data_IF_416710047766
#
_entry.id   IF_416710047766
#
_cell.length_a   1.000
_cell.length_b   1.000
_cell.length_c   1.000
_cell.angle_alpha   90.00
_cell.angle_beta   90.00
_cell.angle_gamma   90.00
#
_symmetry.space_group_name_H-M   'P 1'
#
loop_
_entity.id
_entity.type
_entity.pdbx_description
1 polymer ?
#
# COMPACT_ATOMS: atom_id res chain seq x y z
N UNK A 1 25.97 -10.68 7.18
CA UNK A 1 25.78 -10.19 6.30
C UNK A 1 24.88 -8.63 6.28
N UNK A 2 24.58 -8.11 4.96
CA UNK A 2 24.12 -6.59 4.82
C UNK A 2 23.28 -6.69 3.48
N UNK A 3 21.81 -6.53 4.05
CA UNK A 3 20.73 -6.18 2.98
C UNK A 3 21.14 -4.55 2.66
N UNK A 4 21.07 -4.57 1.15
CA UNK A 4 21.35 -3.39 0.14
C UNK A 4 19.72 -3.06 0.11
N UNK A 5 19.57 -3.98 -1.16
CA UNK A 5 18.09 -3.57 -1.77
C UNK A 5 17.53 -4.92 -2.03
N UNK A 6 16.12 -5.04 -2.13
CA UNK A 6 15.13 -6.02 -2.33
C UNK A 6 14.63 -5.62 -3.99
N UNK A 7 14.86 -6.84 -5.56
CA UNK A 7 14.15 -6.26 -6.82
C UNK A 7 13.83 -7.23 -7.47
N UNK A 8 12.80 -7.09 -7.90
CA UNK A 8 12.11 -8.05 -8.66
C UNK A 8 12.78 -7.93 -10.21
N UNK A 9 13.72 -9.03 -10.82
CA UNK A 9 14.28 -9.03 -12.00
C UNK A 9 13.17 -9.56 -12.93
N UNK A 10 13.29 -8.95 -14.48
CA UNK A 10 12.95 -9.86 -15.41
C UNK A 10 14.05 -10.60 -16.52
N UNK A 11 14.07 -10.49 -17.08
CA UNK A 11 14.99 -11.55 -18.19
C UNK A 11 16.11 -10.54 -18.73
N UNK A 12 15.70 -9.19 -19.23
CA UNK A 12 16.53 -8.47 -19.18
C UNK A 12 17.33 -7.43 -17.73
N UNK A 13 17.22 -8.00 -16.65
CA UNK A 13 17.60 -7.62 -15.37
C UNK A 13 19.17 -7.05 -15.39
N UNK A 14 19.86 -6.42 -14.57
CA UNK A 14 20.69 -6.08 -14.46
C UNK A 14 20.95 -5.04 -13.19
N UNK A 15 22.73 -5.50 -12.44
CA UNK A 15 22.97 -5.12 -11.54
C UNK A 15 24.30 -4.73 -11.72
N UNK A 16 24.48 -3.13 -11.33
CA UNK A 16 25.58 -2.76 -11.35
C UNK A 16 26.23 -2.37 -9.85
N UNK A 17 27.04 -2.69 -9.86
CA UNK A 17 27.82 -2.50 -7.95
C UNK A 17 29.45 -1.48 -8.39
N UNK A 18 29.21 -0.38 -7.81
CA UNK A 18 30.68 0.51 -7.64
C UNK A 18 31.32 0.81 -6.32
N UNK A 19 32.72 0.36 -6.31
CA UNK A 19 32.61 0.24 -4.86
C UNK A 19 34.23 1.12 -4.84
N UNK A 20 33.88 2.21 -4.05
CA UNK A 20 35.30 3.10 -3.94
C UNK A 20 35.93 3.19 -2.38
N UNK A 21 37.39 3.55 -2.10
CA UNK A 21 37.72 3.85 -0.98
C UNK A 21 37.79 2.73 -0.20
N UNK A 22 37.91 1.21 -0.82
CA UNK A 22 37.56 0.26 0.20
C UNK A 22 39.02 0.38 1.07
N UNK A 23 38.68 -0.38 2.56
CA UNK A 23 39.66 -0.10 3.34
C UNK A 23 39.44 -1.20 4.27
N UNK A 24 40.12 -2.12 4.70
CA UNK A 24 40.09 -3.58 5.48
C UNK A 24 40.75 -3.33 6.50
N UNK A 25 40.25 -3.67 7.84
CA UNK A 25 41.64 -3.15 9.27
C UNK A 25 40.52 -4.89 9.89
N UNK A 26 42.24 -5.31 10.31
CA UNK A 26 42.01 -6.73 10.97
C UNK A 26 42.34 -6.37 12.40
N UNK A 27 41.89 -6.99 13.35
CA UNK A 27 42.28 -7.31 14.48
C UNK A 27 43.83 -7.61 14.48
N UNK A 28 44.31 -7.12 16.20
CA UNK A 28 46.17 -7.03 15.71
C UNK A 28 46.80 -8.49 15.98
N UNK A 29 46.04 -9.32 16.35
CA UNK A 29 46.58 -11.04 16.26
C UNK A 29 46.11 -11.70 14.86
N UNK A 30 45.04 -11.34 14.17
CA UNK A 30 44.45 -12.00 13.07
C UNK A 30 45.29 -12.00 11.79
N UNK A 31 45.57 -13.23 11.35
CA UNK A 31 45.62 -13.47 9.83
C UNK A 31 44.89 -12.13 8.75
N UNK A 32 45.54 -11.85 7.53
CA UNK A 32 44.89 -10.91 6.92
C UNK A 32 43.76 -11.54 5.86
N UNK A 33 42.78 -10.66 6.13
CA UNK A 33 41.49 -11.79 5.21
C UNK A 33 42.02 -12.15 4.12
N UNK A 34 41.28 -13.27 3.24
CA UNK A 34 41.41 -13.72 2.03
C UNK A 34 40.30 -12.50 1.18
N UNK A 35 40.82 -12.32 -0.06
CA UNK A 35 39.63 -11.58 -0.43
C UNK A 35 38.43 -12.00 -1.14
N UNK A 36 38.72 -12.97 -1.09
CA UNK A 36 37.29 -14.05 -1.85
C UNK A 36 36.34 -14.11 -0.69
N UNK A 37 36.79 -13.59 0.54
CA UNK A 37 35.31 -13.97 1.92
C UNK A 37 34.90 -12.83 2.01
N UNK A 38 34.75 -11.49 1.23
CA UNK A 38 34.53 -10.23 1.14
C UNK A 38 33.71 -10.05 0.08
N UNK A 39 32.32 -9.92 -0.63
CA UNK A 39 31.79 -9.65 -1.58
C UNK A 39 30.43 -9.54 -1.50
N UNK A 40 29.60 -9.12 -2.83
CA UNK A 40 28.22 -8.93 -2.88
C UNK A 40 27.86 -10.17 -3.70
N UNK A 41 26.58 -10.60 -3.26
CA UNK A 41 26.05 -11.83 -3.99
C UNK A 41 24.43 -11.73 -4.29
N UNK A 42 23.51 -11.87 -5.13
CA UNK A 42 22.32 -12.02 -5.15
C UNK A 42 22.04 -13.29 -4.30
N UNK A 43 20.61 -13.07 -3.53
CA UNK A 43 19.80 -14.29 -3.37
C UNK A 43 18.70 -14.08 -3.53
N UNK A 44 17.46 -15.02 -3.97
CA UNK A 44 16.19 -15.13 -4.22
C UNK A 44 15.69 -15.77 -3.10
N UNK A 45 14.52 -15.72 -2.72
CA UNK A 45 13.96 -15.50 -1.61
C UNK A 45 13.26 -17.12 -1.13
N UNK A 46 13.18 -17.74 -2.66
CA UNK A 46 13.35 -19.29 -2.66
C UNK A 46 14.27 -19.88 -2.01
N UNK A 47 15.39 -19.78 -2.30
CA UNK A 47 16.79 -20.23 -2.30
C UNK A 47 17.07 -19.71 -0.44
N UNK A 48 16.77 -18.38 0.20
CA UNK A 48 17.39 -18.00 1.54
C UNK A 48 16.81 -18.87 2.49
N UNK A 49 16.41 -19.75 2.54
CA UNK A 49 15.57 -21.07 3.41
C UNK A 49 16.68 -22.31 3.51
N UNK A 50 17.52 -22.43 2.02
CA UNK A 50 18.63 -23.66 1.85
C UNK A 50 20.05 -22.69 2.18
N UNK A 51 19.82 -21.73 1.75
CA UNK A 51 21.36 -21.19 2.56
C UNK A 51 21.27 -21.31 4.20
N UNK A 52 19.94 -20.47 4.73
CA UNK A 52 19.77 -20.57 6.00
C UNK A 52 20.25 -21.64 6.67
N UNK A 53 19.80 -23.12 6.46
CA UNK A 53 20.25 -24.44 6.48
C UNK A 53 21.76 -24.59 6.25
N UNK A 54 22.61 -24.54 5.78
CA UNK A 54 24.02 -24.38 5.09
C UNK A 54 24.97 -23.88 6.44
N UNK A 55 24.20 -22.74 6.84
CA UNK A 55 24.99 -21.66 7.78
C UNK A 55 24.71 -22.62 9.00
N UNK A 56 23.40 -22.54 9.30
CA UNK A 56 23.06 -23.33 10.34
C UNK A 56 23.81 -25.03 10.71
N UNK A 57 24.26 -25.61 9.96
CA UNK A 57 24.80 -26.89 9.65
C UNK A 57 26.83 -26.70 10.34
N UNK A 58 26.99 -25.54 9.34
CA UNK A 58 28.20 -25.33 9.34
C UNK A 58 28.83 -23.62 9.77
N UNK A 59 29.03 -23.92 10.99
CA UNK A 59 29.30 -22.07 11.72
C UNK A 59 30.52 -21.42 10.81
N UNK A 60 31.08 -22.60 10.26
CA UNK A 60 32.32 -21.58 9.18
C UNK A 60 32.27 -21.24 7.82
N UNK A 61 30.69 -21.88 7.41
CA UNK A 61 30.61 -21.56 6.04
C UNK A 61 30.67 -20.27 5.98
N UNK A 62 31.31 -19.86 4.26
CA UNK A 62 31.26 -18.56 3.78
C UNK A 62 29.93 -18.95 2.77
N UNK A 63 28.87 -17.69 3.05
CA UNK A 63 27.18 -17.86 1.59
C UNK A 63 27.93 -17.26 0.83
N UNK A 64 29.18 -16.97 0.39
CA UNK A 64 29.83 -16.78 -0.77
C UNK A 64 30.01 -17.68 -2.06
N UNK A 65 30.31 -18.79 -0.83
CA UNK A 65 30.54 -20.42 -1.75
C UNK A 65 29.75 -21.10 -2.17
N UNK A 66 28.39 -21.16 -0.98
CA UNK A 66 27.01 -21.99 -1.76
C UNK A 66 26.96 -21.19 -3.17
N UNK A 67 26.13 -22.89 -3.76
CA UNK A 67 25.64 -22.83 -5.14
C UNK A 67 24.28 -22.32 -5.24
N UNK A 68 23.59 -21.63 -4.22
CA UNK A 68 22.24 -21.16 -4.32
C UNK A 68 22.32 -19.53 -4.24
N UNK A 69 23.43 -19.13 -4.51
CA UNK A 69 23.95 -17.34 -4.16
C UNK A 69 24.45 -17.31 -5.54
N UNK A 70 23.56 -16.47 -6.23
CA UNK A 70 24.16 -15.74 -7.57
C UNK A 70 25.41 -14.80 -7.23
N UNK A 71 26.24 -14.99 -7.12
CA UNK A 71 28.00 -14.64 -6.72
C UNK A 71 27.71 -13.42 -7.97
N UNK A 72 28.63 -12.06 -7.76
CA UNK A 72 28.47 -10.80 -8.57
C UNK A 72 30.03 -10.78 -8.26
N UNK A 73 30.82 -9.93 -7.20
CA UNK A 73 31.53 -9.39 -7.06
C UNK A 73 32.36 -9.68 -5.87
N UNK A 74 33.89 -10.06 -5.70
CA UNK A 74 34.56 -10.09 -4.53
C UNK A 74 35.68 -8.70 -4.33
N UNK A 75 36.20 -9.04 -3.53
CA UNK A 75 37.29 -8.43 -2.63
C UNK A 75 39.03 -8.23 -3.87
N UNK A 76 38.46 -9.47 -4.16
CA UNK A 76 39.98 -10.32 -5.04
C UNK A 76 40.11 -9.83 -6.52
N UNK A 77 38.65 -8.82 -7.03
CA UNK A 77 39.01 -8.32 -7.94
C UNK A 77 38.98 -6.42 -8.12
N UNK A 78 39.11 -6.24 -6.93
CA UNK A 78 39.59 -5.00 -6.66
C UNK A 78 40.97 -4.01 -7.27
N UNK A 79 40.99 -3.24 -8.00
CA UNK A 79 41.93 -2.63 -8.12
C UNK A 79 43.14 -2.25 -7.33
N UNK A 80 44.44 -2.41 -7.75
CA UNK A 80 45.34 -2.19 -6.79
C UNK A 80 45.07 -1.12 -5.72
N UNK A 81 45.69 -0.86 -4.73
CA UNK A 81 46.33 0.53 -4.11
C UNK A 81 46.69 1.32 -5.01
N UNK A 82 46.82 2.44 -4.82
CA UNK A 82 45.66 3.35 -3.75
C UNK A 82 44.04 3.76 -4.10
N UNK A 83 43.69 3.34 -5.15
CA UNK A 83 42.30 3.60 -5.35
C UNK A 83 40.95 2.26 -4.82
N UNK A 84 41.74 1.29 -4.56
CA UNK A 84 41.09 -0.44 -4.45
C UNK A 84 39.81 0.26 -4.30
N UNK A 85 39.22 0.13 -5.93
CA UNK A 85 37.84 0.60 -6.34
C UNK A 85 37.65 -1.00 -7.65
N UNK A 86 36.27 -0.81 -7.74
CA UNK A 86 35.60 -2.01 -8.66
C UNK A 86 34.41 -1.13 -8.94
N UNK A 87 33.83 -1.32 -10.40
CA UNK A 87 32.94 -1.12 -10.76
C UNK A 87 32.90 -2.03 -12.01
N UNK A 88 31.41 -2.65 -11.92
CA UNK A 88 31.13 -4.08 -13.27
C UNK A 88 29.25 -4.13 -13.38
N UNK A 89 28.60 -4.03 -14.18
CA UNK A 89 27.68 -4.76 -14.48
C UNK A 89 27.60 -6.19 -14.61
N UNK A 90 26.73 -6.63 -13.93
CA UNK A 90 25.95 -7.88 -13.86
C UNK A 90 24.51 -8.61 -14.94
N UNK A 91 24.53 -8.84 -16.04
CA UNK A 91 23.18 -9.22 -16.10
C UNK A 91 22.62 -10.44 -15.55
N UNK A 92 21.69 -10.57 -14.96
CA UNK A 92 20.66 -11.32 -14.11
C UNK A 92 19.65 -12.03 -15.41
N UNK A 93 19.62 -12.90 -15.64
CA UNK A 93 19.14 -14.14 -16.82
C UNK A 93 17.92 -14.73 -16.52
N UNK A 94 17.80 -14.96 -14.86
CA UNK A 94 16.83 -15.60 -14.48
C UNK A 94 16.00 -15.00 -13.86
N UNK A 95 14.86 -14.81 -14.14
CA UNK A 95 13.97 -14.23 -13.80
C UNK A 95 13.07 -14.14 -12.40
N UNK A 96 13.46 -13.91 -11.11
CA UNK A 96 12.82 -13.73 -9.36
C UNK A 96 13.07 -12.63 -9.19
N UNK A 97 12.53 -12.43 -7.91
CA UNK A 97 12.57 -11.83 -7.06
C UNK A 97 14.09 -11.95 -5.94
N UNK A 98 15.14 -11.14 -6.34
CA UNK A 98 16.20 -10.95 -5.69
C UNK A 98 16.66 -10.42 -4.77
N UNK A 99 17.64 -10.38 -3.35
CA UNK A 99 18.22 -9.60 -2.17
C UNK A 99 19.55 -9.42 -2.48
N UNK A 100 20.29 -8.18 -2.95
CA UNK A 100 21.48 -7.82 -2.69
C UNK A 100 22.02 -7.88 -1.70
N UNK A 101 23.00 -8.64 -1.35
CA UNK A 101 23.69 -8.77 0.14
C UNK A 101 25.09 -8.53 -0.09
N UNK A 102 25.64 -7.70 1.13
CA UNK A 102 27.26 -7.80 1.13
C UNK A 102 27.26 -8.97 2.34
N UNK A 103 28.48 -9.59 1.99
CA UNK A 103 28.67 -10.86 2.87
C UNK A 103 30.40 -10.80 3.36
N UNK A 104 30.42 -10.23 4.85
CA UNK A 104 31.83 -10.45 5.11
C UNK A 104 32.22 -11.51 6.34
N UNK A 105 32.73 -12.76 5.93
CA UNK A 105 32.76 -13.90 5.71
C UNK A 105 33.90 -14.28 6.95
N UNK A 106 34.70 -12.81 7.31
CA UNK A 106 35.99 -13.10 7.62
C UNK A 106 35.56 -12.12 9.27
N UNK A 107 34.86 -12.80 10.38
CA UNK A 107 34.85 -11.98 11.48
C UNK A 107 35.43 -11.05 12.19
N UNK A 108 36.24 -11.24 12.50
CA UNK A 108 37.81 -10.71 12.96
C UNK A 108 38.41 -9.22 12.32
N UNK A 109 37.60 -8.77 11.01
CA UNK A 109 37.87 -7.70 9.96
C UNK A 109 36.68 -6.88 9.84
N UNK A 110 36.88 -5.41 10.04
CA UNK A 110 36.53 -4.34 9.80
C UNK A 110 36.58 -4.29 8.00
N UNK A 111 35.31 -3.72 7.81
CA UNK A 111 35.53 -3.23 6.12
C UNK A 111 35.01 -1.57 6.05
N UNK A 112 35.22 -0.76 5.93
CA UNK A 112 34.89 0.47 5.30
C UNK A 112 34.98 0.91 3.84
N UNK A 113 33.70 1.31 3.02
CA UNK A 113 33.81 1.32 1.60
C UNK A 113 32.20 2.67 1.43
N UNK A 114 32.97 3.37 0.04
CA UNK A 114 32.04 3.93 -0.68
C UNK A 114 30.84 2.47 -1.35
N UNK A 115 29.51 2.80 -1.75
CA UNK A 115 29.23 1.36 -2.12
C UNK A 115 28.04 2.54 -2.79
N UNK A 116 28.12 2.22 -4.38
CA UNK A 116 27.19 2.81 -5.16
C UNK A 116 26.05 1.66 -5.99
N UNK A 117 25.07 1.01 -5.91
CA UNK A 117 24.21 0.49 -6.38
C UNK A 117 23.42 0.63 -7.49
N UNK A 118 23.22 0.13 -8.69
CA UNK A 118 22.38 0.31 -9.23
C UNK A 118 21.50 -1.44 -10.06
N UNK A 119 20.39 -1.22 -9.47
CA UNK A 119 19.30 -2.16 -10.16
C UNK A 119 18.31 -1.59 -11.14
N UNK A 120 18.46 -2.38 -12.02
CA UNK A 120 17.13 -1.88 -12.89
C UNK A 120 16.57 -3.25 -14.42
N UNK A 121 15.67 -3.23 -14.58
CA UNK A 121 15.33 -3.53 -15.68
C UNK A 121 15.42 -3.06 -17.35
N UNK A 122 15.85 -3.70 -18.62
CA UNK A 122 16.09 -3.03 -19.55
C UNK A 122 14.61 -3.23 -20.14
N UNK A 123 14.24 -2.05 -20.48
CA UNK A 123 12.74 -1.72 -21.59
C UNK A 123 13.35 -1.78 -22.71
N UNK A 124 12.19 -2.30 -23.97
CA UNK A 124 12.07 -2.94 -25.35
C UNK A 124 13.39 -1.59 -26.01
N UNK A 125 13.23 -0.38 -25.96
CA UNK A 125 13.84 1.01 -26.29
C UNK A 125 15.29 0.99 -25.55
N UNK A 126 15.52 0.18 -24.45
CA UNK A 126 17.17 0.00 -24.18
C UNK A 126 16.95 0.96 -22.91
N UNK A 127 15.69 2.02 -22.37
CA UNK A 127 16.18 2.42 -21.33
C UNK A 127 15.89 1.51 -20.11
N UNK A 128 16.33 2.45 -18.79
CA UNK A 128 16.38 1.70 -17.22
C UNK A 128 15.22 1.61 -16.67
N UNK A 129 14.71 0.67 -16.54
CA UNK A 129 13.41 0.37 -15.44
C UNK A 129 13.75 0.45 -14.27
N UNK A 130 14.19 1.26 -13.18
CA UNK A 130 14.33 1.22 -12.17
C UNK A 130 13.35 0.92 -10.92
N UNK A 131 12.26 0.62 -11.22
CA UNK A 131 10.90 -0.09 -10.85
C UNK A 131 11.08 -1.78 -10.87
N UNK A 132 10.74 -2.24 -9.80
CA UNK A 132 10.91 -4.05 -9.70
C UNK A 132 9.81 -4.25 -10.49
N UNK A 133 10.12 -5.64 -11.56
CA UNK A 133 8.78 -6.42 -12.20
C UNK A 133 7.46 -6.21 -11.98
N UNK A 134 7.02 -6.11 -10.71
CA UNK A 134 5.32 -5.89 -9.90
C UNK A 134 4.96 -5.06 -9.73
N UNK A 135 5.99 -3.38 -9.72
CA UNK A 135 5.52 -2.68 -10.02
C UNK A 135 5.63 -1.32 -11.21
N UNK A 136 6.16 -2.07 -12.36
CA UNK A 136 6.48 -1.17 -13.55
C UNK A 136 5.20 -0.66 -14.21
N UNK A 137 4.08 -1.30 -13.80
CA UNK A 137 2.58 -0.74 -14.34
C UNK A 137 1.92 -0.13 -13.77
N UNK A 138 2.52 0.30 -11.96
CA UNK A 138 1.78 1.26 -11.07
C UNK A 138 1.66 2.72 -11.79
N UNK A 139 2.59 3.16 -12.59
CA UNK A 139 2.64 4.28 -12.68
C UNK A 139 1.05 4.75 -13.62
N UNK A 140 1.48 3.68 -14.76
CA UNK A 140 0.07 3.90 -15.66
C UNK A 140 -1.02 3.97 -15.58
N UNK A 141 -1.12 2.66 -14.49
CA UNK A 141 -2.23 2.09 -13.42
C UNK A 141 -2.85 3.74 -12.74
N UNK A 142 -2.41 4.02 -12.05
CA UNK A 142 -2.61 5.13 -10.89
C UNK A 142 -3.21 6.34 -11.88
N UNK A 143 -2.42 6.76 -13.20
CA UNK A 143 -2.69 7.46 -14.11
C UNK A 143 -4.12 7.01 -14.79
N UNK A 144 -4.86 5.97 -15.00
CA UNK A 144 -5.75 5.55 -15.87
C UNK A 144 -6.99 5.76 -14.75
N UNK A 145 -6.71 5.59 -13.33
CA UNK A 145 -7.79 5.39 -12.16
C UNK A 145 -7.60 7.31 -11.95
N UNK A 146 -6.23 8.05 -11.89
CA UNK A 146 -6.82 9.46 -12.11
C UNK A 146 -7.55 9.92 -12.87
N UNK A 147 -7.56 9.73 -13.82
CA UNK A 147 -8.42 10.06 -15.25
C UNK A 147 -9.87 9.66 -14.99
N UNK A 148 -9.95 8.62 -14.21
CA UNK A 148 -11.22 7.93 -14.09
C UNK A 148 -12.35 8.73 -12.83
N UNK A 149 -10.97 9.10 -11.80
CA UNK A 149 -11.94 9.78 -10.75
C UNK A 149 -12.38 11.20 -11.01
N UNK A 150 -11.16 11.96 -11.91
CA UNK A 150 -11.75 12.85 -12.46
C UNK A 150 -12.61 13.10 -13.90
N UNK A 151 -13.22 12.41 -14.03
CA UNK A 151 -14.40 12.08 -15.20
C UNK A 151 -15.60 11.72 -14.04
N UNK A 152 -15.22 10.59 -13.11
CA UNK A 152 -16.80 10.81 -12.17
C UNK A 152 -16.67 12.02 -11.03
N UNK A 153 -15.58 12.73 -10.99
CA UNK A 153 -16.05 14.04 -10.20
C UNK A 153 -16.51 15.29 -11.31
N UNK A 154 -16.12 15.35 -12.27
CA UNK A 154 -17.42 15.93 -13.75
C UNK A 154 -18.48 15.60 -13.78
N UNK A 155 -18.76 14.80 -13.65
CA UNK A 155 -19.83 13.84 -13.47
C UNK A 155 -20.82 14.59 -12.19
N UNK A 156 -20.49 14.23 -11.05
CA UNK A 156 -21.43 14.95 -9.98
C UNK A 156 -21.18 15.93 -10.06
N UNK A 157 -20.21 16.90 -10.61
CA UNK A 157 -20.22 18.59 -10.52
C UNK A 157 -21.92 18.33 -11.06
N UNK A 158 -21.87 18.29 -12.66
CA UNK A 158 -23.09 18.33 -13.31
C UNK A 158 -24.37 17.85 -12.57
N UNK A 159 -24.02 16.71 -11.88
CA UNK A 159 -25.54 16.17 -11.46
C UNK A 159 -25.85 17.67 -10.04
N UNK A 160 -25.19 17.81 -9.27
CA UNK A 160 -25.41 18.79 -8.25
C UNK A 160 -25.61 20.07 -8.79
N UNK A 161 -25.15 20.78 -9.84
CA UNK A 161 -25.38 21.81 -10.57
C UNK A 161 -27.02 21.54 -11.14
N UNK A 162 -27.21 20.09 -11.85
CA UNK A 162 -28.40 19.98 -12.53
C UNK A 162 -29.39 20.29 -11.18
N UNK A 163 -29.20 19.50 -10.07
CA UNK A 163 -30.00 19.46 -8.79
C UNK A 163 -29.88 20.25 -7.73
N UNK A 164 -29.22 21.69 -7.81
CA UNK A 164 -28.98 22.76 -6.76
C UNK A 164 -29.63 22.67 -5.80
N UNK A 165 -30.95 22.82 -6.10
CA UNK A 165 -31.68 22.93 -5.01
C UNK A 165 -32.39 21.59 -4.16
N UNK A 166 -31.18 20.76 -4.39
CA UNK A 166 -31.18 19.45 -3.50
C UNK A 166 -29.84 19.11 -3.22
N UNK A 167 -29.09 20.28 -3.19
CA UNK A 167 -27.47 19.89 -3.17
C UNK A 167 -27.10 20.17 -1.73
N UNK A 168 -26.85 19.19 -0.64
CA UNK A 168 -26.74 19.48 0.73
C UNK A 168 -24.88 19.37 1.15
N UNK A 169 -24.46 19.45 2.59
CA UNK A 169 -23.29 18.98 2.92
C UNK A 169 -22.67 17.88 2.34
N UNK A 170 -23.09 17.06 2.64
CA UNK A 170 -22.49 15.49 2.30
C UNK A 170 -22.51 15.23 0.84
N UNK A 171 -22.99 16.29 -0.44
CA UNK A 171 -22.61 16.33 -1.25
C UNK A 171 -21.36 16.76 -1.99
N UNK A 172 -21.28 18.24 -1.07
CA UNK A 172 -20.13 18.59 -1.42
C UNK A 172 -18.76 18.13 -0.71
N UNK A 173 -19.04 17.49 0.46
CA UNK A 173 -18.01 16.63 1.12
C UNK A 173 -17.72 14.91 0.04
N UNK A 174 -18.57 14.78 -0.08
CA UNK A 174 -18.40 13.62 -1.57
C UNK A 174 -17.59 13.87 -2.26
N UNK A 175 -17.47 15.51 -3.02
CA UNK A 175 -16.99 16.31 -4.39
C UNK A 175 -15.75 16.49 -3.80
N UNK A 176 -15.23 16.31 -2.81
CA UNK A 176 -13.74 16.84 -1.88
C UNK A 176 -13.30 15.86 -1.99
N UNK A 177 -14.01 14.66 -1.45
CA UNK A 177 -13.19 13.23 -1.37
C UNK A 177 -13.10 12.51 -2.73
N UNK A 178 -13.66 12.68 -3.30
CA UNK A 178 -13.03 12.49 -4.94
C UNK A 178 -11.78 13.37 -5.64
N UNK A 179 -11.89 15.00 -5.34
CA UNK A 179 -10.96 15.32 -5.24
C UNK A 179 -10.10 15.12 -4.97
N UNK A 180 -9.46 14.64 -3.72
CA UNK A 180 -8.96 14.56 -3.12
C UNK A 180 -7.81 13.16 -3.53
N UNK A 181 -8.94 12.20 -3.76
CA UNK A 181 -8.58 10.49 -4.30
C UNK A 181 -7.63 10.67 -5.89
N UNK A 182 -8.79 11.66 -6.43
CA UNK A 182 -7.72 12.13 -7.90
C UNK A 182 -6.47 12.77 -7.18
N UNK A 183 -6.57 13.82 -6.87
CA UNK A 183 -4.85 14.60 -6.39
C UNK A 183 -3.62 13.27 -5.45
N UNK A 184 -4.02 12.43 -4.62
CA UNK A 184 -3.37 11.69 -4.51
C UNK A 184 -3.18 10.83 -5.53
N UNK A 185 -3.72 10.05 -6.46
CA UNK A 185 -3.79 9.17 -7.73
C UNK A 185 -2.84 9.72 -8.67
N UNK A 186 -2.35 10.98 -8.98
CA UNK A 186 -1.79 11.98 -10.32
C UNK A 186 -0.61 11.48 -9.49
N UNK A 187 -0.11 12.35 -8.07
CA UNK A 187 1.02 12.31 -6.95
C UNK A 187 1.27 10.73 -6.90
N UNK A 188 0.92 9.71 -6.90
CA UNK A 188 1.03 8.48 -6.57
C UNK A 188 2.39 8.10 -7.81
N UNK A 189 0.71 8.24 -8.54
CA UNK A 189 1.73 8.19 -10.72
C UNK A 189 3.20 8.60 -10.99
N UNK A 190 2.92 10.51 -10.50
CA UNK A 190 4.62 11.17 -10.50
C UNK A 190 5.83 10.45 -10.04
N UNK A 191 5.36 9.86 -8.51
CA UNK A 191 6.39 9.52 -7.52
C UNK A 191 7.14 8.09 -8.30
N UNK A 192 5.86 7.31 -8.79
CA UNK A 192 6.32 5.64 -8.92
C UNK A 192 7.23 6.26 -10.52
N UNK A 193 6.91 7.20 -11.61
CA UNK A 193 7.50 7.60 -12.73
C UNK A 193 8.71 8.03 -12.63
N UNK A 194 8.87 9.00 -11.80
CA UNK A 194 10.04 9.32 -11.33
C UNK A 194 11.11 8.42 -10.63
N UNK A 195 10.81 7.77 -9.44
CA UNK A 195 11.64 6.26 -9.24
C UNK A 195 12.09 5.62 -10.49
N UNK A 196 10.85 5.09 -11.38
CA UNK A 196 11.72 4.43 -12.94
C UNK A 196 12.34 4.98 -12.99
N UNK A 197 12.77 6.32 -13.44
CA UNK A 197 13.43 7.12 -14.24
C UNK A 197 14.90 7.63 -14.00
N UNK A 198 14.58 7.68 -12.29
CA UNK A 198 16.25 8.31 -11.32
C UNK A 198 16.66 7.23 -10.88
N UNK A 199 15.63 6.14 -10.31
CA UNK A 199 16.55 5.23 -9.23
C UNK A 199 16.12 5.82 -7.85
N UNK A 200 16.26 7.25 -7.48
CA UNK A 200 16.20 7.94 -5.97
C UNK A 200 14.56 7.53 -5.75
N UNK A 201 14.61 6.82 -4.66
CA UNK A 201 13.35 7.15 -3.82
C UNK A 201 13.00 8.72 -3.21
N UNK A 202 11.81 9.15 -3.96
CA UNK A 202 11.48 10.53 -3.94
C UNK A 202 11.40 11.11 -2.26
N UNK A 203 11.74 10.42 -1.41
CA UNK A 203 11.93 10.88 -0.08
C UNK A 203 13.39 10.94 0.05
N UNK A 204 14.51 11.13 -0.92
CA UNK A 204 16.02 11.86 -0.73
C UNK A 204 16.68 12.16 -1.32
N UNK A 205 15.47 12.56 -2.51
CA UNK A 205 15.49 13.90 -3.77
C UNK A 205 14.73 15.29 -3.13
N UNK A 206 15.73 16.09 -2.92
CA UNK A 206 15.20 17.51 -2.88
C UNK A 206 14.50 18.49 -1.90
N UNK A 207 15.02 19.12 -0.80
CA UNK A 207 14.23 19.83 -0.35
C UNK A 207 13.81 20.99 -1.14
N UNK A 208 12.61 20.66 -1.62
CA UNK A 208 12.03 21.88 -2.95
C UNK A 208 10.59 21.49 -2.89
N UNK A 209 9.76 21.33 -1.91
CA UNK A 209 8.05 21.77 -1.96
C UNK A 209 7.58 20.82 -3.09
N UNK A 210 7.81 19.40 -2.77
CA UNK A 210 6.13 18.82 -3.55
C UNK A 210 5.29 19.13 -3.06
N UNK A 211 4.20 19.90 -3.30
CA UNK A 211 2.78 20.06 -2.78
C UNK A 211 2.08 18.38 -2.93
N UNK A 212 2.43 17.48 -3.31
CA UNK A 212 2.05 16.25 -3.72
C UNK A 212 2.44 15.58 -2.14
N UNK A 213 4.09 15.96 -1.81
CA UNK A 213 4.78 15.27 -0.59
C UNK A 213 3.45 15.56 0.57
N UNK A 214 3.43 16.43 0.60
CA UNK A 214 2.18 17.29 1.92
C UNK A 214 1.21 16.67 1.69
N UNK A 215 0.37 16.28 0.95
CA UNK A 215 -1.12 15.75 0.16
C UNK A 215 -0.76 14.73 0.88
N UNK A 216 0.45 13.32 0.49
CA UNK A 216 0.82 12.32 1.00
C UNK A 216 1.02 11.76 2.09
N UNK A 217 1.71 12.77 2.62
CA UNK A 217 2.37 12.54 4.16
C UNK A 217 0.72 12.70 4.77
N UNK A 218 -0.11 13.89 4.45
CA UNK A 218 -1.70 14.09 5.28
C UNK A 218 -2.65 12.83 4.72
N UNK A 219 -2.64 11.82 3.61
CA UNK A 219 -3.29 10.69 3.22
C UNK A 219 -2.72 9.85 3.89
N UNK A 220 -1.13 9.58 4.01
CA UNK A 220 -0.51 8.23 4.73
C UNK A 220 -0.84 8.66 6.15
N UNK A 221 -1.02 10.01 6.83
CA UNK A 221 -1.43 10.06 8.30
C UNK A 221 -2.60 9.82 8.58
N UNK A 222 -3.37 10.40 7.67
CA UNK A 222 -4.93 9.71 7.43
C UNK A 222 -5.12 7.89 7.66
N UNK A 223 -4.15 7.44 6.94
CA UNK A 223 -4.38 6.39 6.47
C UNK A 223 -3.38 5.48 7.86
N UNK A 224 -2.79 6.32 8.64
CA UNK A 224 -1.92 5.40 9.47
C UNK A 224 -2.95 5.81 10.92
N UNK A 225 -3.33 6.88 11.09
CA UNK A 225 -4.20 7.22 12.23
C UNK A 225 -5.38 5.93 12.01
N UNK A 226 -6.02 5.80 10.49
CA UNK A 226 -7.11 4.61 10.73
C UNK A 226 -6.43 3.37 10.52
N UNK A 227 -5.11 3.24 10.48
CA UNK A 227 -4.04 1.72 10.85
C UNK A 227 -3.32 1.66 11.81
N UNK A 228 -3.94 2.54 12.67
CA UNK A 228 -2.77 2.83 14.05
C UNK A 228 -3.41 1.68 14.82
N UNK A 229 -3.39 1.03 14.63
CA UNK A 229 -3.13 -0.57 15.34
C UNK A 229 -1.99 -1.24 14.48
N UNK A 230 -1.23 -0.56 14.25
CA UNK A 230 0.26 -1.24 13.97
C UNK A 230 1.28 -0.96 12.69
N UNK A 231 2.23 -0.97 12.42
CA UNK A 231 3.26 -1.82 12.85
C UNK A 231 4.59 -1.93 13.27
N UNK A 232 4.98 -2.31 14.31
CA UNK A 232 6.46 -2.67 15.02
C UNK A 232 6.03 -4.19 15.87
N UNK A 233 5.76 -4.88 15.52
CA UNK A 233 6.18 -6.48 16.67
C UNK A 233 5.96 -7.73 15.66
N UNK A 234 7.04 -8.35 16.11
CA UNK A 234 7.49 -10.02 14.81
C UNK A 234 6.45 -10.40 15.30
N UNK A 235 5.34 -10.38 14.98
CA UNK A 235 4.05 -11.37 15.16
C UNK A 235 2.83 -10.45 14.05
N UNK A 236 3.00 -9.58 12.90
CA UNK A 236 2.65 -8.88 12.47
C UNK A 236 1.16 -9.80 11.80
N UNK A 237 1.68 -10.77 10.83
CA UNK A 237 0.46 -11.72 10.45
C UNK A 237 -0.67 -11.74 11.58
N UNK A 238 -0.63 -12.68 12.67
CA UNK A 238 -0.98 -13.09 13.77
C UNK A 238 -1.77 -12.04 14.78
N UNK A 239 -1.50 -10.64 14.26
CA UNK A 239 -2.43 -9.49 15.21
C UNK A 239 -3.34 -9.12 14.06
N UNK A 240 -2.97 -9.53 12.51
CA UNK A 240 -4.08 -9.04 11.53
C UNK A 240 -5.44 -9.85 11.51
N UNK A 241 -4.84 -10.96 11.77
CA UNK A 241 -5.70 -12.00 12.20
C UNK A 241 -6.55 -11.88 13.18
N UNK A 242 -5.97 -11.37 14.13
CA UNK A 242 -6.89 -11.12 16.20
C UNK A 242 -7.74 -9.75 15.79
N UNK A 243 -7.34 -8.72 14.95
CA UNK A 243 -8.43 -7.55 14.26
C UNK A 243 -9.43 -8.13 13.35
N UNK A 244 -9.06 -8.97 12.42
CA UNK A 244 -10.33 -9.56 11.47
C UNK A 244 -11.11 -10.38 12.29
N UNK A 245 -10.49 -11.07 13.37
CA UNK A 245 -11.84 -11.97 14.82
C UNK A 245 -12.40 -10.96 15.32
N UNK A 246 -11.80 -9.86 15.77
CA UNK A 246 -12.75 -8.72 16.32
C UNK A 246 -13.72 -8.33 15.90
N UNK A 247 -13.58 -8.00 14.07
CA UNK A 247 -14.07 -7.18 13.76
C UNK A 247 -14.95 -8.04 13.06
N UNK A 248 -14.98 -8.97 12.76
CA UNK A 248 -15.87 -10.14 12.46
C UNK A 248 -16.81 -10.38 13.79
N UNK A 249 -16.79 -10.40 15.40
CA UNK A 249 -17.46 -10.44 15.89
C UNK A 249 -18.01 -9.25 16.75
N UNK A 250 -17.96 -8.20 16.17
CA UNK A 250 -18.24 -6.96 16.00
C UNK A 250 -19.47 -6.27 15.07
N UNK A 251 -19.48 -7.12 13.79
CA UNK A 251 -19.91 -6.94 12.62
C UNK A 251 -20.87 -7.78 13.37
N UNK A 252 -21.04 -8.94 13.70
CA UNK A 252 -21.55 -10.15 14.22
C UNK A 252 -22.88 -9.09 15.44
N UNK A 253 -22.22 -8.47 16.22
CA UNK A 253 -22.57 -7.95 17.68
C UNK A 253 -23.24 -6.68 16.91
N UNK A 254 -23.18 -6.45 15.56
CA UNK A 254 -23.62 -4.74 14.91
C UNK A 254 -25.43 -5.34 14.28
N UNK A 255 -24.96 -6.40 13.34
CA UNK A 255 -25.79 -7.30 12.93
C UNK A 255 -26.96 -7.68 13.49
N UNK A 256 -27.09 -8.42 14.44
CA UNK A 256 -27.82 -9.28 15.26
C UNK A 256 -28.79 -7.98 15.87
N UNK A 257 -28.67 -7.17 16.48
CA UNK A 257 -29.64 -6.23 17.07
C UNK A 257 -29.84 -5.45 15.62
N UNK A 258 -29.76 -5.03 14.52
CA UNK A 258 -30.00 -4.55 13.57
C UNK A 258 -31.45 -5.54 13.19
N UNK A 259 -30.72 -6.81 12.41
CA UNK A 259 -31.93 -8.02 12.62
C UNK A 259 -32.85 -7.89 13.22
N UNK A 260 -32.49 -7.89 14.29
CA UNK A 260 -33.88 -7.87 15.24
C UNK A 260 -34.35 -6.54 15.72
N UNK A 261 -33.85 -5.30 15.80
CA UNK A 261 -35.11 -4.42 15.66
C UNK A 261 -36.11 -4.31 14.35
N UNK A 262 -35.16 -4.40 12.71
CA UNK A 262 -35.81 -4.75 12.33
C UNK A 262 -36.90 -6.23 12.06
N UNK A 263 -36.77 -7.04 12.64
CA UNK A 263 -38.26 -7.77 12.78
C UNK A 263 -38.96 -7.40 14.22
N UNK A 264 -38.59 -7.04 14.95
CA UNK A 264 -39.43 -6.47 16.19
C UNK A 264 -40.45 -5.03 15.45
N UNK A 265 -39.70 -4.23 14.91
CA UNK A 265 -40.68 -3.30 14.04
C UNK A 265 -41.38 -3.39 12.69
N UNK A 266 -40.71 -4.61 12.29
CA UNK A 266 -42.33 -5.08 11.54
C UNK A 266 -43.25 -5.78 11.99
N UNK A 267 -43.09 -6.43 13.08
CA UNK A 267 -44.22 -6.68 13.68
C UNK A 267 -45.31 -5.86 14.15
N UNK A 268 -44.40 -4.51 14.61
CA UNK A 268 -45.12 -3.32 15.16
C UNK A 268 -45.76 -2.69 14.05
N UNK A 269 -45.08 -2.62 13.14
CA UNK A 269 -45.21 -1.42 11.55
C UNK A 269 -46.77 -2.10 11.36
N UNK A 270 -47.47 -3.07 10.94
CA UNK A 270 -48.42 -3.47 10.36
C UNK A 270 -49.43 -3.05 11.44
N UNK A 271 -49.72 -2.48 12.45
CA UNK A 271 -50.37 -1.65 13.23
C UNK A 271 -50.38 -0.13 13.69
N UNK A 272 -48.93 0.24 12.97
CA UNK A 272 -48.71 1.63 13.50
C UNK A 272 -47.78 1.88 12.27
N UNK A 273 -48.28 3.61 12.07
CA UNK A 273 -47.59 4.16 10.89
C UNK A 273 -45.91 4.58 10.84
N UNK A 274 -45.83 4.94 12.63
CA UNK A 274 -44.79 5.49 12.71
C UNK A 274 -43.66 4.16 13.43
N UNK A 275 -44.16 2.99 13.31
CA UNK A 275 -42.97 1.86 13.41
C UNK A 275 -42.79 1.62 11.99
N UNK A 276 -44.01 1.71 10.73
CA UNK A 276 -43.40 1.54 9.48
C UNK A 276 -42.14 2.48 9.07
N UNK A 277 -42.21 3.44 9.29
CA UNK A 277 -41.56 4.71 8.96
C UNK A 277 -40.01 4.39 9.58
N UNK A 278 -39.96 3.64 10.66
CA UNK A 278 -38.79 3.80 11.74
C UNK A 278 -37.65 2.29 10.76
N UNK A 279 -38.90 1.37 10.34
CA UNK A 279 -38.43 -0.19 9.64
C UNK A 279 -37.79 0.51 8.28
N UNK A 280 -38.58 1.54 7.33
CA UNK A 280 -37.61 1.79 6.26
C UNK A 280 -36.29 2.93 6.51
N UNK A 281 -36.02 3.41 7.65
CA UNK A 281 -35.27 3.85 8.04
C UNK A 281 -34.02 3.16 8.27
N UNK A 282 -34.46 2.10 9.01
CA UNK A 282 -33.66 1.12 9.31
C UNK A 282 -33.00 -0.24 8.02
N UNK A 283 -33.82 -0.04 7.74
CA UNK A 283 -33.35 -0.84 5.68
C UNK A 283 -32.48 0.03 5.11
N UNK A 284 -32.77 1.54 4.59
CA UNK A 284 -32.19 2.22 4.40
C UNK A 284 -30.38 2.40 4.76
N UNK A 285 -30.17 2.54 5.98
CA UNK A 285 -29.35 2.35 6.86
C UNK A 285 -28.47 0.70 6.64
N UNK A 286 -29.44 -0.18 6.67
CA UNK A 286 -28.51 -1.17 6.79
C UNK A 286 -28.01 -1.67 5.40
N UNK A 287 -28.55 -1.37 4.43
CA UNK A 287 -28.25 -1.33 3.05
C UNK A 287 -26.72 -0.90 3.12
N UNK A 288 -26.83 0.98 3.38
CA UNK A 288 -25.15 1.36 3.77
C UNK A 288 -24.29 0.77 4.43
N UNK A 289 -24.85 0.28 5.48
CA UNK A 289 -23.68 -0.57 6.26
C UNK A 289 -23.21 -1.87 5.61
N UNK A 290 -23.65 -2.47 5.33
CA UNK A 290 -23.61 -3.94 4.36
C UNK A 290 -22.18 -3.22 3.01
N UNK A 291 -22.49 -2.23 3.25
CA UNK A 291 -21.59 -2.10 1.61
C UNK A 291 -20.79 -1.40 2.35
N UNK A 292 -20.65 -0.16 3.40
CA UNK A 292 -19.13 0.12 3.99
C UNK A 292 -18.29 -1.26 4.35
N UNK A 293 -19.26 -2.28 5.13
CA UNK A 293 -18.81 -2.96 6.01
C UNK A 293 -18.18 -3.96 4.96
N UNK A 294 -18.64 -4.54 3.42
CA UNK A 294 -18.23 -5.56 2.73
C UNK A 294 -17.18 -4.59 1.72
N UNK A 295 -17.06 -3.34 1.33
CA UNK A 295 -15.93 -2.61 0.96
C UNK A 295 -14.69 -2.78 1.83
N UNK A 296 -14.65 -2.53 3.48
CA UNK A 296 -13.68 -2.50 4.73
C UNK A 296 -12.95 -4.23 4.47
N UNK A 297 -13.83 -5.17 4.42
CA UNK A 297 -13.53 -6.23 4.81
C UNK A 297 -12.23 -6.73 3.23
N UNK A 298 -13.34 -6.23 1.64
CA UNK A 298 -12.67 -6.60 0.84
C UNK A 298 -11.01 -5.97 0.41
N UNK A 299 -10.98 -4.81 1.25
CA UNK A 299 -9.59 -4.24 1.22
C UNK A 299 -9.10 -4.79 2.23
N UNK A 300 -9.24 -4.92 3.63
CA UNK A 300 -8.21 -5.49 4.46
C UNK A 300 -8.18 -6.94 4.59
N UNK A 301 -8.85 -8.12 3.68
CA UNK A 301 -9.05 -9.19 3.47
C UNK A 301 -8.00 -9.61 1.97
N UNK A 302 -8.92 -8.76 1.14
CA UNK A 302 -8.65 -9.99 0.16
C UNK A 302 -7.77 -9.19 -1.02
N UNK A 303 -7.46 -7.30 -0.67
CA UNK A 303 -6.09 -7.15 -1.16
C UNK A 303 -4.80 -7.14 -0.60
N UNK A 304 -5.23 -7.82 0.80
CA UNK A 304 -3.64 -8.15 1.57
C UNK A 304 -3.24 -9.57 1.60
N UNK A 305 -4.50 -10.21 1.25
CA UNK A 305 -4.17 -11.74 0.63
C UNK A 305 -3.99 -11.71 -0.45
N UNK A 306 -4.14 -11.09 -1.45
CA UNK A 306 -3.81 -10.44 -3.24
C UNK A 306 -2.61 -10.21 -3.04
N UNK A 307 -2.28 -9.28 -2.24
CA UNK A 307 -0.81 -8.62 -2.09
C UNK A 307 0.36 -10.13 -1.15
N UNK A 308 -0.06 -10.71 -0.47
CA UNK A 308 0.93 -11.80 -0.12
C UNK A 308 1.18 -12.99 -1.23
N UNK A 309 -0.04 -13.21 -1.76
CA UNK A 309 -0.45 -14.76 -2.50
C UNK A 309 0.71 -13.97 -4.34
N UNK A 310 0.05 -13.03 -4.68
CA UNK A 310 0.67 -12.43 -5.87
C UNK A 310 1.97 -12.57 -5.96
N UNK A 311 2.40 -13.88 -7.02
CA UNK A 311 3.59 -13.50 -7.56
C UNK A 311 4.07 -12.21 -8.16
N UNK A 312 5.54 -12.10 -7.80
CA UNK A 312 6.14 -10.55 -7.86
C UNK A 312 5.97 -9.71 -8.67
N UNK A 313 5.57 -10.91 -10.18
CA UNK A 313 5.37 -9.97 -11.42
C UNK A 313 4.00 -8.92 -11.28
N UNK A 314 2.98 -9.80 -10.52
CA UNK A 314 1.67 -9.65 -10.16
C UNK A 314 1.39 -8.23 -9.32
N UNK A 315 2.13 -8.19 -8.65
CA UNK A 315 2.35 -7.41 -7.08
C UNK A 315 1.46 -5.75 -7.91
N UNK A 316 1.26 -5.48 -8.80
CA UNK A 316 0.56 -4.21 -9.60
C UNK A 316 -1.28 -4.83 -9.14
N UNK A 317 -1.26 -5.73 -9.25
CA UNK A 317 -3.20 -6.31 -9.20
C UNK A 317 -3.43 -6.37 -7.56
N UNK A 318 -2.87 -6.06 -6.94
CA UNK A 318 -3.66 -5.84 -5.46
C UNK A 318 -3.94 -4.44 -5.15
N UNK A 319 -3.08 -3.64 -6.07
CA UNK A 319 -3.29 -2.11 -6.50
C UNK A 319 -4.47 -1.85 -7.15
N UNK A 320 -4.73 -2.12 -8.07
CA UNK A 320 -5.69 -2.25 -8.90
C UNK A 320 -7.02 -2.99 -8.46
N UNK A 321 -6.97 -4.04 -7.58
CA UNK A 321 -8.06 -4.19 -7.08
C UNK A 321 -8.52 -3.07 -6.13
N UNK A 322 -7.48 -2.95 -5.32
CA UNK A 322 -7.55 -1.65 -4.13
C UNK A 322 -8.35 -0.39 -4.39
N UNK A 323 -8.18 0.02 -5.95
CA UNK A 323 -8.39 1.31 -6.47
C UNK A 323 -9.42 0.88 -7.26
N UNK A 324 -10.16 -0.44 -7.60
CA UNK A 324 -10.87 -0.89 -8.40
C UNK A 324 -12.30 -1.00 -7.22
N UNK A 325 -12.11 -1.44 -6.03
CA UNK A 325 -13.13 -1.27 -4.93
C UNK A 325 -12.87 -0.15 -4.37
N UNK A 326 -12.34 0.63 -4.34
CA UNK A 326 -12.73 2.26 -4.01
C UNK A 326 -13.59 3.05 -4.73
N UNK A 327 -13.30 3.19 -6.25
CA UNK A 327 -14.27 3.39 -7.09
C UNK A 327 -15.51 3.12 -7.25
N UNK A 328 -15.74 1.29 -6.88
CA UNK A 328 -16.98 0.65 -6.42
C UNK A 328 -17.69 1.64 -5.68
N UNK A 329 -17.14 1.25 -4.55
CA UNK A 329 -17.55 2.06 -3.49
C UNK A 329 -18.08 3.31 -3.75
N UNK A 330 -17.21 4.30 -4.19
CA UNK A 330 -18.00 5.38 -4.45
C UNK A 330 -18.75 5.84 -5.35
N UNK A 331 -18.84 5.06 -6.36
CA UNK A 331 -20.36 4.53 -7.34
C UNK A 331 -21.59 4.11 -6.59
N UNK A 332 -21.36 3.22 -5.47
CA UNK A 332 -22.20 3.19 -5.01
C UNK A 332 -23.35 3.98 -4.17
N UNK A 333 -21.89 4.86 -3.25
CA UNK A 333 -22.61 5.96 -2.26
C UNK A 333 -22.98 6.29 -3.16
N UNK A 334 -22.41 7.05 -4.42
CA UNK A 334 -23.06 8.12 -4.51
C UNK A 334 -24.49 7.88 -6.08
N UNK A 335 -24.71 7.30 -5.70
CA UNK A 335 -26.17 6.27 -6.20
C UNK A 335 -26.91 6.37 -5.14
N UNK A 336 -26.78 6.06 -3.89
CA UNK A 336 -27.80 6.16 -2.70
C UNK A 336 -27.97 7.56 -2.27
N UNK A 337 -27.05 8.71 -2.26
CA UNK A 337 -26.92 9.45 -1.67
C UNK A 337 -26.87 11.23 -2.86
N UNK A 338 -27.30 10.48 -4.17
CA UNK A 338 -27.50 11.43 -5.28
C UNK A 338 -28.56 12.50 -4.61
N UNK A 339 -28.15 13.95 -5.30
CA UNK A 339 -29.11 14.73 -5.08
C UNK A 339 -30.58 15.09 -5.93
N UNK A 340 -31.32 14.51 -5.14
CA UNK A 340 -32.55 14.24 -6.22
C UNK A 340 -33.98 15.12 -4.97
N UNK A 341 -34.73 15.41 -5.15
CA UNK A 341 -35.63 16.39 -4.54
C UNK A 341 -36.29 15.67 -3.12
N UNK A 342 -36.39 14.36 -3.84
CA UNK A 342 -37.21 13.62 -2.36
C UNK A 342 -36.29 11.92 -2.48
N UNK A 343 -35.14 12.23 -2.36
CA UNK A 343 -33.87 11.36 -1.93
C UNK A 343 -34.09 10.85 -0.43
N UNK A 344 -35.01 9.67 -0.19
CA UNK A 344 -35.59 8.50 1.08
C UNK A 344 -34.13 8.88 1.89
N UNK A 345 -32.84 9.19 2.20
CA UNK A 345 -32.13 9.18 3.19
C UNK A 345 -32.31 10.64 3.72
N UNK A 346 -32.38 11.34 3.16
CA UNK A 346 -32.71 13.09 3.64
C UNK A 346 -34.21 13.56 4.05
N UNK A 347 -35.33 13.08 3.47
CA UNK A 347 -36.81 12.97 3.82
C UNK A 347 -36.88 12.53 5.27
N UNK A 348 -36.34 11.59 5.81
CA UNK A 348 -36.42 11.12 6.97
C UNK A 348 -36.03 11.48 8.34
N UNK A 349 -35.01 12.28 7.49
CA UNK A 349 -33.79 13.58 8.85
C UNK A 349 -34.87 14.96 8.75
N UNK A 350 -35.51 15.28 7.91
CA UNK A 350 -36.30 16.62 8.35
C UNK A 350 -37.17 16.56 8.81
N UNK A 351 -38.30 15.22 8.72
CA UNK A 351 -39.09 15.07 9.36
C UNK A 351 -39.09 14.95 10.56
N UNK A 352 -38.01 14.71 10.99
CA UNK A 352 -37.67 13.95 12.44
C UNK A 352 -36.87 15.11 13.28
N UNK A 353 -36.08 16.01 12.96
CA UNK A 353 -35.78 17.59 12.69
C UNK A 353 -37.27 18.52 13.33
N UNK A 354 -38.28 18.22 12.31
CA UNK A 354 -39.67 19.01 12.47
C UNK A 354 -40.55 18.20 13.79
N UNK A 355 -40.10 17.25 13.75
CA UNK A 355 -40.87 16.66 14.89
C UNK A 355 -40.27 16.55 16.32
N UNK A 356 -38.83 16.92 16.22
CA UNK A 356 -38.17 17.58 17.59
C UNK A 356 -38.39 18.89 17.60
N UNK A 357 -39.04 19.54 16.80
CA UNK A 357 -38.97 21.08 16.92
C UNK A 357 -40.21 21.37 17.30
N UNK A 358 -41.12 20.72 16.61
CA UNK A 358 -42.82 20.42 17.91
C UNK A 358 -42.13 20.35 18.97
N UNK A 359 -41.64 19.07 19.05
CA UNK A 359 -42.21 19.04 20.65
C UNK A 359 -41.07 19.73 21.61
N UNK A 360 -40.53 20.55 21.31
CA UNK A 360 -39.73 21.59 21.69
C UNK A 360 -40.50 22.95 21.98
N UNK A 361 -41.32 22.92 21.30
CA UNK A 361 -41.99 24.34 21.05
C UNK A 361 -43.27 23.62 22.11
N UNK A 362 -43.40 22.69 22.10
CA UNK A 362 -44.64 22.15 23.06
C UNK A 362 -44.76 22.13 24.48
N UNK A 363 -42.87 21.53 24.29
CA UNK A 363 -42.43 21.83 25.96
C UNK A 363 -41.78 23.83 26.58
N UNK A 364 -41.89 24.03 25.85
CA UNK A 364 -41.88 25.88 26.00
C UNK A 364 -42.96 26.47 25.98
N UNK A 365 -43.99 25.88 25.93
CA UNK A 365 -45.59 26.45 25.84
C UNK A 365 -46.49 25.82 27.17
N UNK A 366 -45.77 24.85 28.10
CA UNK A 366 -46.66 23.98 29.39
C UNK A 366 -45.22 24.86 30.28
N UNK A 367 -44.70 25.50 29.95
CA UNK A 367 -43.82 26.38 31.14
C UNK A 367 -44.38 28.01 31.36
#
# INVERSE_FOLDING_TARGET
MILFEKFGFTHTGHVTISVSSVSVTSSINAPNPIPSRLGFFLLSEESLLQVLLEIQQNPNFCVLESHYTLHLFTFRDLSPPPLSSFNQSYPVTAPNEYSLFFANCAPETRVSMNVRTEVYNLEFDGSKDFLSAGLTQLPSLYFVYFIAYLAFLGFWIYICFTNRGSVHRIHLLMGGLLLMKALNLICAAEDKHYVKVTAIPAREGEEGVDDCGSLQVLANVASVVIGETGPFIKDWVTWNQVFLLVDIICCCAIIFPIVWSIRSLRETSKTDGKAARNLAKLQLFRQFYIVVIGYLYFTRIVVFALKTIAAYKYQWVSNAAEETASLLFYAVMFYMFRPVEKNEYFVLDEEEEEAAEMALKDEEFEL
#
